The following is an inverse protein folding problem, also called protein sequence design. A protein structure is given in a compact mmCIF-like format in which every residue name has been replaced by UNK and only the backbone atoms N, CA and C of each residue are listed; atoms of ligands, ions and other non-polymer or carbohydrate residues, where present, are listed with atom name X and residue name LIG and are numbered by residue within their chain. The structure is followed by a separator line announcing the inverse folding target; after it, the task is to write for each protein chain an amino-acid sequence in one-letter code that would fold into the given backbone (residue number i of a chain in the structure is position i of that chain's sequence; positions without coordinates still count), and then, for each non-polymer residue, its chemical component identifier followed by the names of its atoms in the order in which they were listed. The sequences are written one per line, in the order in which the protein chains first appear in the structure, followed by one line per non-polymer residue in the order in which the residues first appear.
data_IF_058625779322
#
_entry.id   IF_058625779322
#
_cell.length_a   1.000
_cell.length_b   1.000
_cell.length_c   1.000
_cell.angle_alpha   90.00
_cell.angle_beta   90.00
_cell.angle_gamma   90.00
#
_symmetry.space_group_name_H-M   'P 1'
#
loop_
_entity.id
_entity.type
_entity.pdbx_description
1 polymer ?
#
# COMPACT_ATOMS: atom_id res chain seq x y z
N UNK A 1 16.59 46.33 -12.41
CA UNK A 1 15.94 45.39 -11.98
C UNK A 1 15.78 43.97 -12.24
N UNK A 2 16.51 42.73 -11.92
CA UNK A 2 16.21 41.32 -12.42
C UNK A 2 14.95 40.45 -12.02
N UNK A 3 13.92 40.79 -12.85
CA UNK A 3 12.89 39.98 -11.39
C UNK A 3 13.42 38.27 -11.31
N UNK A 4 13.45 38.19 -10.24
CA UNK A 4 13.45 36.68 -10.23
C UNK A 4 12.46 35.79 -9.85
N UNK A 5 12.86 35.08 -11.13
CA UNK A 5 11.61 34.15 -11.47
C UNK A 5 11.65 33.24 -10.21
N UNK A 6 10.34 33.46 -9.52
CA UNK A 6 10.43 33.09 -8.47
C UNK A 6 9.90 30.95 -8.92
N UNK A 7 10.27 29.93 -9.15
CA UNK A 7 10.17 29.26 -9.47
C UNK A 7 9.27 28.56 -8.44
N UNK A 8 7.95 28.04 -9.68
CA UNK A 8 6.53 27.41 -8.80
C UNK A 8 7.32 26.82 -7.89
N UNK A 9 6.00 26.89 -6.57
CA UNK A 9 6.39 25.81 -5.61
C UNK A 9 6.14 23.76 -6.23
N UNK A 10 6.94 23.46 -6.16
CA UNK A 10 6.54 21.97 -6.67
C UNK A 10 5.03 21.88 -6.91
N UNK A 11 4.50 21.49 -7.80
CA UNK A 11 3.30 20.83 -7.93
C UNK A 11 3.27 19.71 -7.61
N UNK A 12 2.00 19.02 -6.51
CA UNK A 12 1.67 17.90 -5.74
C UNK A 12 0.47 17.49 -6.34
N UNK A 13 0.90 16.15 -7.16
CA UNK A 13 -1.07 15.55 -7.35
C UNK A 13 -1.19 14.87 -5.99
N UNK A 14 -2.51 14.20 -6.01
CA UNK A 14 -3.38 13.37 -5.04
C UNK A 14 -3.68 12.09 -5.42
N UNK A 15 -2.94 12.11 -6.83
CA UNK A 15 -2.90 10.71 -7.82
C UNK A 15 -1.94 10.29 -7.06
N UNK A 16 -2.17 8.66 -6.78
CA UNK A 16 -1.91 7.65 -6.72
C UNK A 16 -2.08 6.18 -7.11
N UNK A 17 -1.39 4.99 -6.84
CA UNK A 17 -1.51 4.47 -7.56
C UNK A 17 -1.51 3.01 -6.57
N UNK A 18 -1.66 1.17 -6.91
CA UNK A 18 -0.97 0.38 -6.89
C UNK A 18 -0.34 -0.34 -7.49
N UNK A 19 0.30 -1.31 -7.75
CA UNK A 19 0.97 -1.94 -8.22
C UNK A 19 0.24 -3.61 -8.56
N UNK A 20 -0.25 -4.15 -9.83
CA UNK A 20 -1.18 -5.06 -10.18
C UNK A 20 -0.36 -6.27 -10.64
N UNK A 21 -0.91 -7.76 -10.45
CA UNK A 21 -0.60 -8.65 -11.55
C UNK A 21 -0.50 -7.82 -13.09
N UNK A 22 1.15 -7.35 -13.75
CA UNK A 22 0.76 -7.22 -15.21
C UNK A 22 -0.02 -6.06 -15.26
N UNK A 23 -0.09 -5.07 -14.50
CA UNK A 23 -1.06 -4.11 -14.61
C UNK A 23 -0.57 -2.98 -13.50
N UNK A 24 -1.38 -1.85 -13.37
CA UNK A 24 -1.08 -0.84 -12.34
C UNK A 24 -2.77 -0.33 -12.05
N UNK A 25 -3.17 -0.17 -10.71
CA UNK A 25 -4.27 0.54 -10.80
C UNK A 25 -3.93 2.08 -10.03
N UNK A 26 -4.56 3.17 -10.95
CA UNK A 26 -4.17 4.50 -10.61
C UNK A 26 -5.61 4.86 -10.09
N UNK A 27 -5.51 6.26 -9.03
CA UNK A 27 -6.73 6.72 -8.72
C UNK A 27 -6.17 7.97 -8.66
N UNK A 28 -7.25 8.46 -9.11
CA UNK A 28 -7.45 10.05 -9.35
C UNK A 28 -8.47 10.79 -8.79
N UNK A 29 -9.01 12.04 -8.55
CA UNK A 29 -10.07 12.29 -7.69
C UNK A 29 -11.57 12.31 -7.65
N UNK A 30 -12.09 11.80 -8.80
CA UNK A 30 -13.31 11.30 -9.16
C UNK A 30 -13.52 9.71 -10.12
N UNK A 31 -12.39 8.98 -10.42
CA UNK A 31 -12.34 7.91 -11.13
C UNK A 31 -11.11 7.20 -10.51
N UNK A 32 -11.33 5.92 -10.37
CA UNK A 32 -9.88 4.97 -10.87
C UNK A 32 -9.66 4.30 -12.26
N UNK A 33 -8.91 4.27 -12.82
CA UNK A 33 -8.24 2.96 -13.71
C UNK A 33 -7.20 2.67 -13.43
N UNK A 34 -7.66 1.18 -14.06
CA UNK A 34 -7.07 -0.65 -14.12
C UNK A 34 -6.73 -0.47 -15.10
N UNK A 35 -4.81 -0.41 -15.89
CA UNK A 35 -4.65 -0.61 -17.18
C UNK A 35 -3.85 -1.91 -16.36
N UNK A 36 -4.02 -3.25 -17.10
CA UNK A 36 -3.38 -4.46 -17.17
C UNK A 36 -2.55 -4.74 -18.46
N UNK A 37 -1.48 -5.09 -18.62
CA UNK A 37 -0.85 -6.20 -19.82
C UNK A 37 -1.11 -7.15 -20.42
N UNK A 38 -2.36 -8.15 -20.95
CA UNK A 38 -2.17 -9.39 -21.36
C UNK A 38 -0.56 -9.93 -21.80
N UNK A 39 -1.06 -11.60 -21.79
CA UNK A 39 0.23 -12.06 -22.80
C UNK A 39 0.41 -12.15 -23.96
N UNK A 40 -0.44 -11.41 -25.14
CA UNK A 40 -0.55 -11.15 -26.37
C UNK A 40 0.00 -9.74 -26.31
N UNK A 41 0.45 -9.19 -25.23
CA UNK A 41 1.03 -7.59 -25.19
C UNK A 41 0.10 -6.90 -25.47
N UNK A 42 -1.20 -6.88 -25.67
CA UNK A 42 -2.42 -5.82 -25.93
C UNK A 42 -2.67 -5.21 -24.36
N UNK A 43 -2.90 -4.25 -24.63
CA UNK A 43 -3.29 -3.21 -22.95
C UNK A 43 -4.92 -3.42 -23.07
N UNK A 44 -5.47 -3.65 -21.59
CA UNK A 44 -6.52 -3.57 -20.97
C UNK A 44 -7.25 -2.82 -19.94
N UNK A 45 -8.12 -1.70 -20.21
CA UNK A 45 -8.32 -0.83 -19.13
C UNK A 45 -9.75 -1.30 -18.64
N UNK A 46 -9.60 -1.17 -17.53
CA UNK A 46 -11.12 -0.47 -16.74
C UNK A 46 -10.97 0.58 -15.97
N UNK A 47 -12.35 1.66 -16.19
CA UNK A 47 -12.10 3.12 -15.44
C UNK A 47 -13.70 3.01 -14.74
N UNK A 48 -13.48 3.27 -13.38
CA UNK A 48 -14.59 3.46 -12.60
C UNK A 48 -14.54 4.16 -11.68
N UNK A 49 -15.84 4.78 -11.49
CA UNK A 49 -16.24 6.23 -10.37
C UNK A 49 -15.63 5.51 -9.08
N UNK A 50 -14.66 6.91 -8.65
CA UNK A 50 -14.34 6.17 -7.21
C UNK A 50 -15.12 6.61 -6.34
N UNK A 51 -15.78 5.53 -5.58
CA UNK A 51 -16.98 6.23 -4.78
C UNK A 51 -16.25 5.74 -3.31
N UNK A 52 -16.08 6.89 -2.51
CA UNK A 52 -15.77 6.83 -0.75
C UNK A 52 -16.61 6.81 -0.39
N UNK A 53 -16.65 6.03 0.90
CA UNK A 53 -17.20 6.02 2.62
C UNK A 53 -17.44 7.17 3.13
N UNK A 54 -16.76 8.03 2.64
CA UNK A 54 -16.76 9.82 2.95
C UNK A 54 -17.90 9.93 2.43
N UNK A 55 -18.44 10.04 1.43
CA UNK A 55 -19.60 10.51 0.33
C UNK A 55 -20.58 10.18 0.59
N UNK A 56 -21.06 8.90 0.97
CA UNK A 56 -22.26 8.51 1.96
C UNK A 56 -22.59 9.16 3.16
N UNK A 57 -21.43 9.00 3.91
CA UNK A 57 -20.98 9.42 5.27
C UNK A 57 -20.38 10.19 5.76
N UNK A 58 -20.56 11.86 5.91
CA UNK A 58 -19.62 13.09 6.09
C UNK A 58 -19.07 12.61 7.22
N UNK A 59 -19.49 12.07 8.25
CA UNK A 59 -18.39 11.98 9.38
C UNK A 59 -17.38 11.15 9.24
N UNK A 60 -17.68 10.57 8.36
CA UNK A 60 -15.93 9.45 8.11
C UNK A 60 -15.37 9.87 7.55
N UNK A 61 -15.38 11.62 7.23
CA UNK A 61 -14.28 12.47 6.64
C UNK A 61 -13.31 13.42 7.92
N UNK A 62 -13.96 12.94 9.30
CA UNK A 62 -13.45 13.50 10.51
C UNK A 62 -12.28 13.18 10.28
N UNK A 63 -11.01 13.85 11.05
CA UNK A 63 -9.75 13.57 11.51
C UNK A 63 -9.47 12.26 12.54
N UNK A 64 -8.66 11.56 12.40
CA UNK A 64 -8.39 10.57 12.60
C UNK A 64 -9.58 9.13 12.56
N UNK A 65 -10.72 9.39 12.63
CA UNK A 65 -11.92 8.57 11.49
C UNK A 65 -11.60 8.26 9.90
N UNK A 66 -11.05 9.14 9.10
CA UNK A 66 -11.32 9.06 8.13
C UNK A 66 -9.63 8.18 8.01
N UNK A 67 -8.75 8.19 8.66
CA UNK A 67 -7.35 7.04 8.72
C UNK A 67 -7.84 5.81 8.23
N UNK A 68 -8.64 5.34 9.26
CA UNK A 68 -9.51 3.68 9.14
C UNK A 68 -10.10 3.29 8.43
N UNK A 69 -11.39 4.73 7.90
CA UNK A 69 -11.73 4.42 6.57
C UNK A 69 -11.31 4.36 5.74
N UNK A 70 -10.17 5.54 4.98
CA UNK A 70 -9.56 5.14 3.75
C UNK A 70 -9.01 4.29 3.87
N UNK A 71 -8.28 3.64 4.94
CA UNK A 71 -7.11 2.72 4.75
C UNK A 71 -7.84 1.42 4.39
N UNK A 72 -9.46 0.96 5.19
CA UNK A 72 -10.07 -0.06 4.36
C UNK A 72 -10.79 0.11 3.05
N UNK A 73 -11.44 1.20 2.24
CA UNK A 73 -11.65 1.36 1.19
C UNK A 73 -10.54 1.09 0.43
N UNK A 74 -9.49 1.49 0.76
CA UNK A 74 -8.30 1.00 -0.15
C UNK A 74 -8.05 -0.25 -0.13
N UNK A 75 -8.18 -1.02 1.21
CA UNK A 75 -7.85 -2.42 0.90
C UNK A 75 -9.18 -3.11 0.10
N UNK A 76 -10.16 -2.85 0.01
CA UNK A 76 -11.52 -3.37 -0.60
C UNK A 76 -11.54 -2.96 -2.11
N UNK A 77 -11.29 -1.61 -2.18
CA UNK A 77 -10.51 -1.51 -3.40
C UNK A 77 -9.24 -2.34 -4.47
N UNK A 78 -8.50 -2.35 -3.69
CA UNK A 78 -7.08 -2.84 -3.99
C UNK A 78 -7.07 -4.35 -4.35
N UNK A 79 -7.93 -5.03 -3.36
CA UNK A 79 -8.45 -6.53 -3.52
C UNK A 79 -9.35 -6.66 -5.19
N UNK A 80 -10.05 -6.12 -4.70
CA UNK A 80 -10.98 -6.02 -6.32
C UNK A 80 -9.99 -5.90 -7.76
N UNK A 81 -9.14 -5.05 -7.59
CA UNK A 81 -7.98 -4.47 -8.50
C UNK A 81 -7.39 -5.85 -8.55
N UNK A 82 -6.72 -6.41 -7.82
CA UNK A 82 -5.57 -7.79 -7.84
C UNK A 82 -6.21 -9.00 -8.68
N UNK A 83 -7.96 -8.87 -8.02
CA UNK A 83 -8.71 -10.12 -8.72
C UNK A 83 -8.85 -10.07 -10.49
N UNK A 84 -9.51 -8.23 -10.12
CA UNK A 84 -9.19 -8.34 -11.42
C UNK A 84 -8.40 -8.86 -12.68
N UNK A 85 -7.15 -8.18 -11.78
CA UNK A 85 -5.54 -7.77 -12.90
C UNK A 85 -5.40 -9.52 -13.15
N UNK A 86 -5.85 -10.22 -12.08
CA UNK A 86 -5.58 -11.48 -11.85
C UNK A 86 -6.68 -12.54 -13.40
N UNK A 87 -7.42 -11.92 -13.31
CA UNK A 87 -8.32 -12.53 -14.31
C UNK A 87 -8.09 -12.26 -15.63
N UNK A 88 -7.53 -11.26 -16.38
CA UNK A 88 -6.95 -10.77 -17.54
C UNK A 88 -5.70 -11.60 -17.74
N UNK A 89 -4.83 -12.54 -16.75
CA UNK A 89 -4.18 -13.66 -17.20
C UNK A 89 -4.20 -14.77 -17.84
N UNK A 90 -3.53 -15.28 -18.79
CA UNK A 90 -4.18 -16.81 -19.31
C UNK A 90 -4.27 -17.67 -17.92
N UNK A 91 -5.22 -18.82 -18.17
CA UNK A 91 -5.57 -19.52 -17.37
C UNK A 91 -4.65 -20.58 -16.43
N UNK A 92 -3.39 -21.13 -17.51
CA UNK A 92 -2.06 -21.36 -17.09
C UNK A 92 -1.35 -21.26 -16.07
N UNK A 93 -1.20 -19.82 -16.37
CA UNK A 93 -0.80 -19.28 -15.04
C UNK A 93 -1.72 -18.35 -13.81
N UNK A 94 -3.02 -18.94 -13.85
CA UNK A 94 -3.44 -18.77 -12.80
C UNK A 94 -3.37 -19.66 -11.55
N UNK A 95 -2.52 -20.84 -11.41
CA UNK A 95 -2.15 -21.92 -11.13
C UNK A 95 -3.20 -22.83 -11.03
N UNK A 96 -2.96 -24.58 -11.03
CA UNK A 96 -3.90 -25.34 -10.44
C UNK A 96 -4.79 -25.18 -9.10
N UNK A 97 -6.23 -24.86 -9.34
CA UNK A 97 -7.00 -25.26 -8.42
C UNK A 97 -6.46 -26.54 -7.53
N UNK A 98 -6.60 -26.21 -5.90
CA UNK A 98 -6.40 -26.94 -4.99
C UNK A 98 -7.15 -28.10 -4.39
N UNK A 99 -6.69 -28.80 -3.83
CA UNK A 99 -8.11 -29.74 -3.21
C UNK A 99 -9.24 -28.91 -2.41
N UNK A 100 -8.84 -27.96 -1.93
CA UNK A 100 -10.07 -27.24 -1.51
C UNK A 100 -10.75 -26.46 -2.47
N UNK A 101 -10.03 -25.65 -3.49
CA UNK A 101 -11.20 -25.09 -4.81
C UNK A 101 -12.15 -26.00 -5.66
N UNK A 102 -11.13 -27.46 -5.66
CA UNK A 102 -11.78 -28.38 -6.50
C UNK A 102 -13.07 -28.97 -5.51
N UNK A 103 -13.02 -29.30 -4.20
CA UNK A 103 -14.57 -29.64 -3.22
C UNK A 103 -15.24 -28.57 -3.44
N UNK A 104 -14.80 -26.85 -3.56
CA UNK A 104 -15.42 -26.16 -3.67
C UNK A 104 -16.79 -25.72 -4.47
N UNK A 105 -15.71 -25.71 -6.08
CA UNK A 105 -16.68 -25.81 -7.30
C UNK A 105 -17.47 -27.20 -7.41
N UNK A 106 -17.07 -28.03 -6.73
CA UNK A 106 -18.21 -29.60 -7.11
C UNK A 106 -19.59 -29.02 -5.93
N UNK A 107 -19.34 -28.22 -5.14
CA UNK A 107 -21.02 -28.51 -3.98
C UNK A 107 -21.33 -27.06 -4.06
N UNK A 108 -20.58 -26.07 -4.90
CA UNK A 108 -21.55 -24.68 -5.35
C UNK A 108 -21.58 -24.36 -7.08
N UNK A 109 -22.51 -23.14 -6.88
CA UNK A 109 -22.17 -22.79 -8.71
C UNK A 109 -20.86 -21.88 -8.37
N UNK A 110 -20.21 -21.90 -9.83
CA UNK A 110 -19.23 -21.38 -10.16
C UNK A 110 -18.87 -19.66 -9.88
N UNK A 111 -20.24 -19.43 -9.64
CA UNK A 111 -20.05 -17.61 -9.23
C UNK A 111 -20.01 -17.47 -7.62
N UNK A 112 -20.64 -18.47 -7.14
CA UNK A 112 -20.41 -19.17 -5.31
C UNK A 112 -19.21 -19.09 -5.18
N UNK A 113 -18.45 -20.00 -5.38
CA UNK A 113 -17.48 -21.07 -5.69
C UNK A 113 -16.08 -20.00 -5.89
N UNK A 114 -16.37 -18.76 -6.70
CA UNK A 114 -15.12 -17.71 -6.59
C UNK A 114 -15.26 -16.90 -5.58
N UNK A 115 -16.36 -16.67 -5.25
CA UNK A 115 -16.72 -16.14 -4.07
C UNK A 115 -16.32 -16.48 -2.53
N UNK A 116 -16.22 -17.73 -2.34
CA UNK A 116 -16.09 -18.20 -1.49
C UNK A 116 -14.29 -18.31 -1.44
N UNK A 117 -14.04 -18.40 -2.21
CA UNK A 117 -12.37 -18.73 -2.35
C UNK A 117 -11.84 -18.17 -1.97
N UNK A 118 -12.52 -16.38 -2.69
CA UNK A 118 -11.60 -15.15 -3.01
C UNK A 118 -11.90 -14.82 -1.42
N UNK A 119 -12.81 -14.48 -0.82
CA UNK A 119 -12.99 -14.44 1.16
C UNK A 119 -12.22 -15.20 1.75
N UNK A 120 -11.99 -16.57 1.54
CA UNK A 120 -11.61 -17.22 2.05
C UNK A 120 -10.21 -16.89 2.64
N UNK A 121 -9.28 -16.38 1.18
CA UNK A 121 -8.29 -15.83 1.12
C UNK A 121 -8.00 -14.64 1.83
N UNK A 122 -8.48 -14.16 1.38
CA UNK A 122 -9.01 -12.58 1.99
C UNK A 122 -8.66 -12.28 3.20
N UNK A 123 -9.62 -13.52 3.85
CA UNK A 123 -9.99 -13.56 5.51
C UNK A 123 -8.17 -14.47 6.41
N UNK A 124 -7.76 -15.71 5.66
CA UNK A 124 -6.62 -16.35 5.92
C UNK A 124 -5.28 -15.00 5.92
N UNK A 125 -5.35 -14.12 4.59
CA UNK A 125 -4.67 -13.10 4.47
C UNK A 125 -4.39 -12.12 5.49
N UNK A 126 -5.45 -11.74 5.96
CA UNK A 126 -5.55 -10.48 6.94
C UNK A 126 -5.48 -11.66 7.94
N UNK A 127 -6.11 -12.45 8.86
CA UNK A 127 -5.56 -13.35 10.06
C UNK A 127 -3.96 -13.37 10.08
N UNK A 128 -3.79 -14.29 9.00
CA UNK A 128 -1.94 -14.34 9.23
C UNK A 128 -1.35 -13.09 9.15
N UNK A 129 -1.30 -11.84 8.13
CA UNK A 129 -0.84 -10.82 8.59
C UNK A 129 -1.08 -10.22 10.13
N UNK A 130 -2.03 -9.88 10.86
CA UNK A 130 -2.68 -9.76 12.31
C UNK A 130 -1.63 -10.82 13.07
N UNK A 131 -1.25 -12.59 12.58
CA UNK A 131 -0.50 -12.67 13.33
C UNK A 131 0.90 -12.76 13.57
N UNK A 132 1.58 -12.42 12.28
CA UNK A 132 2.83 -11.97 11.82
C UNK A 132 3.35 -10.81 12.18
N UNK A 133 2.62 -9.94 12.54
CA UNK A 133 2.95 -8.52 12.22
C UNK A 133 2.61 -8.08 13.75
N UNK A 134 1.18 -8.23 14.41
CA UNK A 134 1.13 -7.84 15.45
C UNK A 134 1.08 -8.86 17.07
N UNK A 135 0.67 -10.25 16.23
CA UNK A 135 0.39 -11.13 17.72
C UNK A 135 1.93 -11.55 17.84
N UNK A 136 3.25 -12.34 17.07
CA UNK A 136 4.04 -12.76 16.62
C UNK A 136 5.13 -11.66 17.85
N UNK A 137 5.64 -10.48 17.52
CA UNK A 137 6.36 -9.84 17.66
C UNK A 137 5.91 -9.90 19.71
N UNK A 138 4.68 -9.68 19.82
CA UNK A 138 4.15 -9.48 21.36
C UNK A 138 4.45 -10.78 22.28
N UNK A 139 4.03 -11.97 21.10
CA UNK A 139 4.76 -13.49 21.88
C UNK A 139 5.97 -13.30 21.81
N UNK A 140 6.77 -12.99 20.75
CA UNK A 140 8.39 -13.37 21.25
C UNK A 140 9.17 -12.36 21.80
N UNK A 141 8.50 -11.08 22.82
CA UNK A 141 8.93 -10.59 23.46
C UNK A 141 8.28 -10.70 24.91
N UNK A 142 7.24 -11.80 24.68
CA UNK A 142 6.79 -12.25 26.15
C UNK A 142 7.73 -13.29 26.54
N UNK A 143 7.52 -14.19 25.40
CA UNK A 143 9.03 -15.48 25.54
C UNK A 143 10.07 -14.56 26.11
N UNK A 144 10.50 -13.87 25.72
CA UNK A 144 12.08 -13.34 26.19
C UNK A 144 11.70 -12.82 27.23
N UNK A 145 10.70 -11.99 27.79
CA UNK A 145 10.40 -11.27 28.78
C UNK A 145 10.76 -12.69 30.56
N UNK A 146 10.36 -13.82 30.20
CA UNK A 146 10.34 -14.80 30.99
C UNK A 146 11.50 -15.48 31.06
N UNK A 147 12.64 -14.71 30.04
CA UNK A 147 14.15 -15.55 30.11
C UNK A 147 14.71 -14.27 31.18
N UNK A 148 14.32 -13.27 30.47
CA UNK A 148 15.34 -11.79 31.01
C UNK A 148 14.24 -10.98 31.17
N UNK A 149 13.51 -9.93 32.59
CA UNK A 149 13.39 -9.36 33.15
C UNK A 149 12.76 -8.18 32.11
N UNK A 150 12.15 -7.97 30.98
CA UNK A 150 12.61 -6.68 30.44
C UNK A 150 11.68 -5.18 30.89
N UNK A 151 10.79 -5.49 31.67
CA UNK A 151 10.52 -4.79 32.61
C UNK A 151 9.81 -3.34 31.65
N UNK A 152 10.46 -2.07 31.58
CA UNK A 152 9.50 -0.78 30.58
C UNK A 152 10.09 -1.03 29.42
N UNK A 153 11.23 -1.72 28.94
CA UNK A 153 11.74 -1.93 27.87
C UNK A 153 11.00 -3.14 26.93
N UNK A 154 10.14 -3.90 27.48
CA UNK A 154 9.20 -5.11 27.05
C UNK A 154 8.61 -4.38 25.17
N UNK A 155 7.98 -3.19 25.47
CA UNK A 155 7.53 -2.32 24.36
C UNK A 155 8.38 -2.50 23.08
N UNK A 156 9.98 -1.57 23.14
CA UNK A 156 11.21 -1.95 22.76
C UNK A 156 11.36 -3.09 22.05
N UNK A 157 11.35 -4.01 23.05
CA UNK A 157 11.62 -5.23 22.40
C UNK A 157 10.60 -6.20 21.50
N UNK A 158 9.35 -5.68 21.99
CA UNK A 158 8.31 -5.86 21.02
C UNK A 158 8.22 -4.50 19.19
N UNK A 159 8.89 -3.65 19.67
CA UNK A 159 9.21 -2.97 18.41
C UNK A 159 9.92 -3.65 17.53
N UNK A 160 11.27 -4.00 17.84
CA UNK A 160 12.15 -4.80 17.21
C UNK A 160 12.19 -5.79 16.33
N UNK A 161 11.25 -6.68 17.52
CA UNK A 161 10.55 -7.95 16.81
C UNK A 161 10.08 -7.59 15.38
N UNK A 162 8.90 -6.75 15.17
CA UNK A 162 8.45 -6.01 14.90
C UNK A 162 8.69 -5.77 13.42
N UNK A 163 9.72 -4.96 13.54
CA UNK A 163 10.69 -4.72 12.42
C UNK A 163 11.42 -5.53 11.46
N UNK A 164 11.87 -6.28 12.57
CA UNK A 164 12.78 -7.26 11.98
C UNK A 164 12.01 -8.52 11.21
N UNK A 165 10.82 -8.76 11.82
CA UNK A 165 9.86 -9.68 10.74
C UNK A 165 9.24 -9.01 9.42
N UNK A 166 8.91 -7.76 9.71
CA UNK A 166 8.11 -6.48 8.44
C UNK A 166 9.23 -6.64 7.77
N UNK A 167 10.92 -6.21 7.84
CA UNK A 167 11.69 -6.31 6.60
C UNK A 167 12.46 -7.98 6.33
N UNK A 168 12.53 -8.44 6.96
CA UNK A 168 12.59 -9.95 6.90
C UNK A 168 11.66 -10.46 5.89
N UNK A 169 10.09 -10.29 6.33
CA UNK A 169 8.77 -10.45 5.48
C UNK A 169 9.28 -9.92 3.71
N UNK A 170 9.53 -8.76 3.66
CA UNK A 170 9.37 -7.96 2.66
C UNK A 170 10.94 -8.13 1.68
N UNK A 171 11.89 -9.23 2.45
CA UNK A 171 13.18 -9.49 1.67
C UNK A 171 12.73 -10.64 1.28
N UNK A 172 11.79 -11.74 1.78
CA UNK A 172 11.86 -12.78 1.52
C UNK A 172 10.55 -12.66 0.29
N UNK A 173 9.46 -11.96 0.51
CA UNK A 173 8.74 -11.34 -0.82
C UNK A 173 9.55 -10.82 -2.21
N UNK A 174 10.71 -10.08 -1.83
CA UNK A 174 11.31 -9.64 -2.89
C UNK A 174 12.61 -10.44 -3.52
N UNK A 175 12.49 -12.04 -2.86
CA UNK A 175 13.51 -13.37 -4.02
C UNK A 175 12.11 -13.93 -4.35
N UNK A 176 10.93 -13.69 -4.53
CA UNK A 176 10.05 -14.06 -5.12
C UNK A 176 9.50 -13.80 -6.97
N UNK A 177 10.12 -14.17 -7.83
CA UNK A 177 10.05 -14.10 -9.29
C UNK A 177 8.98 -12.84 -9.73
N UNK A 178 7.89 -13.33 -9.32
CA UNK A 178 6.34 -12.90 -9.58
C UNK A 178 6.60 -11.41 -8.66
N UNK A 179 6.85 -11.23 -7.89
CA UNK A 179 6.86 -10.14 -6.91
C UNK A 179 7.70 -8.90 -7.41
N UNK A 180 8.92 -9.99 -7.70
CA UNK A 180 9.70 -8.86 -8.36
C UNK A 180 8.92 -8.04 -9.70
N UNK A 181 8.35 -8.84 -10.19
CA UNK A 181 7.72 -7.89 -11.63
C UNK A 181 6.58 -6.93 -10.68
N UNK A 182 5.91 -7.30 -10.22
CA UNK A 182 5.03 -6.52 -9.48
C UNK A 182 5.82 -5.11 -8.29
N UNK A 183 6.95 -5.32 -7.85
CA UNK A 183 7.87 -4.23 -7.66
C UNK A 183 8.54 -3.32 -8.74
N UNK A 184 8.52 -3.92 -9.93
CA UNK A 184 8.69 -3.09 -10.87
C UNK A 184 7.71 -2.13 -12.12
N UNK A 185 6.30 -2.83 -12.13
CA UNK A 185 5.35 -1.85 -11.78
C UNK A 185 5.14 -0.83 -11.00
N UNK A 186 5.31 -0.86 -9.61
CA UNK A 186 5.72 -0.01 -8.17
C UNK A 186 6.59 0.97 -8.57
N UNK A 187 7.44 0.52 -9.47
CA UNK A 187 8.72 1.60 -9.88
C UNK A 187 8.15 2.12 -10.79
N UNK A 188 7.23 1.69 -12.16
CA UNK A 188 6.85 2.39 -12.57
C UNK A 188 5.78 3.42 -12.50
N UNK A 189 4.90 2.89 -11.66
CA UNK A 189 4.19 3.87 -10.84
C UNK A 189 4.97 5.31 -10.78
N UNK A 190 5.92 5.09 -9.36
CA UNK A 190 6.47 5.87 -8.98
C UNK A 190 7.02 6.99 -9.89
N UNK A 191 7.76 6.62 -10.94
CA UNK A 191 8.07 7.18 -12.37
C UNK A 191 7.04 8.11 -12.93
N UNK A 192 5.53 7.39 -13.38
CA UNK A 192 5.22 8.25 -13.90
C UNK A 192 4.46 9.31 -12.74
N UNK A 193 3.90 9.37 -11.81
CA UNK A 193 3.56 10.25 -11.14
C UNK A 193 4.61 11.23 -10.90
N UNK A 194 6.02 10.92 -11.16
CA UNK A 194 7.00 12.10 -10.91
C UNK A 194 6.87 13.01 -12.24
N UNK A 195 6.83 12.23 -13.38
CA UNK A 195 7.19 12.73 -14.69
C UNK A 195 6.38 13.51 -14.54
N UNK A 196 4.58 13.99 -14.20
CA UNK A 196 3.61 14.62 -14.38
C UNK A 196 3.48 15.38 -13.24
N UNK A 197 3.93 15.50 -11.57
CA UNK A 197 4.66 16.36 -10.58
C UNK A 197 5.55 17.45 -11.66
N UNK A 198 6.27 17.29 -12.24
CA UNK A 198 7.29 17.89 -12.91
C UNK A 198 6.88 18.29 -14.11
N UNK A 199 5.89 18.70 -14.38
CA UNK A 199 5.21 19.06 -15.75
C UNK A 199 5.87 18.38 -16.85
N UNK A 200 6.13 17.51 -16.93
CA UNK A 200 7.21 17.23 -18.70
C UNK A 200 5.92 16.41 -19.06
N UNK A 201 5.78 16.24 -20.38
CA UNK A 201 4.93 15.55 -21.08
C UNK A 201 5.42 14.36 -20.55
N UNK A 202 4.11 13.58 -20.67
CA UNK A 202 3.96 12.15 -20.24
C UNK A 202 4.26 10.95 -21.29
N UNK A 203 6.11 10.64 -21.46
CA UNK A 203 6.31 9.72 -22.43
C UNK A 203 7.35 8.70 -21.59
N UNK A 204 7.66 7.95 -22.36
CA UNK A 204 8.28 6.67 -21.66
C UNK A 204 9.71 7.60 -21.35
N UNK A 205 10.04 8.05 -22.10
CA UNK A 205 11.50 8.84 -22.34
C UNK A 205 11.62 9.59 -20.98
N UNK A 206 10.95 10.35 -20.69
CA UNK A 206 10.60 11.34 -19.24
C UNK A 206 10.23 10.31 -18.34
N UNK A 207 9.17 9.80 -18.20
CA UNK A 207 8.98 8.55 -16.98
C UNK A 207 10.67 7.70 -16.68
N UNK A 208 10.98 7.39 -17.45
CA UNK A 208 12.20 6.14 -17.82
C UNK A 208 13.44 7.37 -16.29
N UNK A 209 13.27 8.53 -16.49
CA UNK A 209 14.63 9.65 -16.05
C UNK A 209 14.56 10.13 -14.78
N UNK A 210 13.08 9.62 -14.40
CA UNK A 210 12.54 9.83 -12.68
C UNK A 210 12.70 8.70 -12.04
N UNK A 211 12.79 9.39 -10.64
CA UNK A 211 13.34 8.46 -9.45
C UNK A 211 12.04 7.35 -9.34
N UNK A 212 12.09 6.30 -9.15
CA UNK A 212 11.04 5.46 -8.33
C UNK A 212 11.07 5.34 -6.88
N UNK A 213 11.54 6.17 -5.99
CA UNK A 213 11.68 6.79 -4.74
C UNK A 213 10.74 7.48 -4.51
N UNK A 214 9.29 7.47 -3.88
CA UNK A 214 8.34 8.05 -4.02
C UNK A 214 8.23 8.51 -2.34
N UNK A 215 7.73 10.26 -1.79
CA UNK A 215 7.62 9.91 -0.71
C UNK A 215 6.19 10.25 0.15
N UNK A 216 5.32 10.06 -0.89
CA UNK A 216 3.68 9.80 -0.36
C UNK A 216 3.33 8.31 -0.73
N UNK A 217 4.26 7.04 -0.80
CA UNK A 217 3.80 5.99 -1.20
C UNK A 217 3.16 4.89 0.06
N UNK A 218 2.69 3.95 -0.22
CA UNK A 218 1.57 3.70 0.80
C UNK A 218 2.22 2.65 1.48
N UNK A 219 3.84 2.32 0.67
CA UNK A 219 4.68 1.42 1.79
C UNK A 219 5.55 2.38 3.04
N UNK A 220 5.84 3.51 2.48
CA UNK A 220 5.84 5.04 3.82
C UNK A 220 4.93 4.76 4.84
N UNK A 221 3.65 4.45 4.74
CA UNK A 221 2.44 4.62 5.52
C UNK A 221 3.11 3.36 6.15
N UNK A 222 2.84 1.82 5.86
CA UNK A 222 3.21 1.04 6.69
C UNK A 222 4.32 0.97 7.99
N UNK A 223 5.22 1.59 7.31
CA UNK A 223 7.00 2.07 8.36
C UNK A 223 6.58 3.07 9.10
N UNK A 224 5.33 3.96 9.15
CA UNK A 224 4.75 5.04 9.80
C UNK A 224 4.18 4.13 11.07
N UNK A 225 3.19 3.19 10.35
CA UNK A 225 2.51 2.12 11.42
C UNK A 225 3.04 1.78 12.06
N UNK A 226 4.30 1.18 12.03
CA UNK A 226 4.99 0.29 13.20
C UNK A 226 5.49 1.03 13.99
N UNK A 227 6.42 2.61 13.44
CA UNK A 227 6.29 3.21 14.34
C UNK A 227 6.01 3.75 15.55
N UNK A 228 4.52 4.21 15.21
CA UNK A 228 3.58 4.62 15.96
C UNK A 228 3.58 3.49 16.67
N UNK A 229 3.48 2.29 16.25
CA UNK A 229 2.52 1.26 17.22
C UNK A 229 3.49 0.84 18.06
N UNK A 230 4.77 1.33 18.03
CA UNK A 230 5.81 1.08 18.98
C UNK A 230 5.97 1.76 19.89
N UNK A 231 5.61 3.31 19.88
CA UNK A 231 5.27 4.46 20.45
C UNK A 231 3.90 4.08 21.23
N UNK A 232 2.80 3.78 20.55
CA UNK A 232 1.52 3.05 21.49
C UNK A 232 1.36 2.39 22.69
N UNK A 233 2.48 1.21 21.64
CA UNK A 233 2.29 0.13 22.58
C UNK A 233 3.04 0.04 23.55
N UNK A 234 4.23 0.83 23.92
CA UNK A 234 5.11 1.39 25.15
C UNK A 234 4.36 1.75 26.36
N UNK A 235 3.24 2.25 25.98
CA UNK A 235 2.27 2.22 27.04
C UNK A 235 1.23 1.35 27.80
N UNK A 236 1.34 0.35 26.79
CA UNK A 236 0.52 -0.74 27.20
C UNK A 236 1.07 -1.70 28.34
N UNK A 237 0.92 -1.31 29.48
CA UNK A 237 0.91 -1.95 30.55
C UNK A 237 -0.09 -3.07 31.48
N UNK A 238 0.14 -3.89 30.80
CA UNK A 238 -0.62 -5.26 31.12
C UNK A 238 0.69 -6.61 31.10
N UNK A 239 0.49 -7.39 32.52
CA UNK A 239 1.37 -8.18 32.52
C UNK A 239 0.55 -9.95 31.96
N UNK A 240 -0.14 -10.35 31.50
CA UNK A 240 -0.34 -10.92 30.51
C UNK A 240 0.06 -11.33 28.95
N UNK A 241 0.39 -11.77 28.97
CA UNK A 241 0.34 -11.62 26.86
C UNK A 241 -0.28 -11.40 26.37
N UNK A 242 -1.19 -12.31 26.88
CA UNK A 242 -2.87 -12.75 26.00
C UNK A 242 -3.43 -11.30 26.07
N UNK A 243 -3.60 -10.88 27.49
CA UNK A 243 -4.23 -9.77 27.60
C UNK A 243 -4.00 -8.38 27.17
N UNK A 244 -2.11 -8.49 27.01
CA UNK A 244 -1.36 -7.55 25.63
C UNK A 244 -1.69 -7.76 24.42
N UNK A 245 -1.72 -9.05 23.98
CA UNK A 245 -1.74 -9.12 21.98
C UNK A 245 -3.74 -8.37 22.28
N UNK A 246 -4.56 -8.83 23.02
CA UNK A 246 -5.87 -8.16 22.78
C UNK A 246 -5.80 -6.59 22.69
N UNK A 247 -5.43 -5.99 23.68
CA UNK A 247 -5.12 -4.90 23.54
C UNK A 247 -4.25 -3.84 22.47
N UNK A 248 -3.24 -4.74 22.00
CA UNK A 248 -2.48 -4.71 20.66
C UNK A 248 -3.81 -4.55 19.73
N UNK A 249 -4.66 -5.45 19.55
CA UNK A 249 -5.66 -5.76 18.36
C UNK A 249 -6.45 -4.60 18.40
N UNK A 250 -7.05 -3.76 20.03
CA UNK A 250 -7.98 -2.98 19.95
C UNK A 250 -7.63 -1.91 19.80
N UNK A 251 -6.53 -1.07 19.89
CA UNK A 251 -5.58 -0.44 20.04
C UNK A 251 -5.06 -0.40 17.90
N UNK A 252 -5.24 -0.83 17.19
CA UNK A 252 -4.90 -0.77 15.81
C UNK A 252 -5.68 0.17 15.05
N UNK A 253 -6.68 0.27 15.31
CA UNK A 253 -7.52 1.71 14.73
C UNK A 253 -7.28 2.59 15.08
N UNK A 254 -6.62 2.97 16.24
CA UNK A 254 -5.67 4.12 16.75
C UNK A 254 -4.81 4.19 15.85
N UNK A 255 -3.83 3.33 16.26
CA UNK A 255 -2.40 3.49 15.37
C UNK A 255 -2.77 3.79 14.03
N UNK A 256 -3.35 3.19 12.94
CA UNK A 256 -3.77 3.82 11.35
C UNK A 256 -4.08 5.21 11.83
N UNK A 257 -5.53 5.33 12.71
CA UNK A 257 -5.62 7.04 12.27
C UNK A 257 -4.77 7.46 12.69
N UNK A 258 -3.64 7.42 13.47
CA UNK A 258 -2.70 8.66 13.99
C UNK A 258 -1.93 8.67 12.73
N UNK A 259 -1.29 7.09 12.47
CA UNK A 259 -0.05 7.28 10.90
C UNK A 259 -0.58 7.77 9.73
N UNK A 260 -1.90 7.73 9.74
CA UNK A 260 -2.29 8.62 8.69
C UNK A 260 -2.56 9.93 8.52
N UNK A 261 -2.89 10.46 9.31
CA UNK A 261 -2.80 11.86 9.85
C UNK A 261 -1.09 12.40 9.79
N UNK A 262 0.17 11.56 10.11
CA UNK A 262 1.28 12.33 10.26
C UNK A 262 1.39 11.73 8.98
N UNK A 263 1.15 11.26 7.65
CA UNK A 263 1.53 11.07 6.42
C UNK A 263 1.40 11.84 5.45
N UNK A 264 -0.10 12.26 5.93
CA UNK A 264 -0.80 13.37 5.29
C UNK A 264 -0.58 14.53 5.55
N UNK A 265 0.37 15.03 6.72
CA UNK A 265 0.68 16.12 7.05
C UNK A 265 2.06 16.27 6.35
N UNK A 266 3.23 15.43 6.37
CA UNK A 266 4.48 14.84 5.85
C UNK A 266 4.54 15.15 4.18
N UNK A 267 3.50 14.90 4.00
CA UNK A 267 3.01 14.87 2.18
C UNK A 267 2.70 15.71 1.61
N UNK A 268 2.39 17.08 2.35
CA UNK A 268 2.07 18.31 2.26
C UNK A 268 3.13 19.38 3.18
N UNK A 269 4.11 18.85 3.87
CA UNK A 269 5.23 19.74 3.71
C UNK A 269 6.56 19.76 3.76
N UNK A 270 7.46 20.56 3.48
CA UNK A 270 8.79 20.44 2.96
C UNK A 270 10.18 20.94 4.30
N UNK A 271 8.96 20.46 5.08
CA UNK A 271 9.83 21.02 6.74
C UNK A 271 11.02 19.82 6.25
N UNK A 272 11.76 20.25 7.31
CA UNK A 272 12.98 19.03 7.80
C UNK A 272 12.43 17.42 8.21
N UNK A 273 11.63 17.94 9.42
CA UNK A 273 10.92 16.83 10.21
C UNK A 273 9.69 16.04 8.98
N UNK A 274 9.35 16.60 8.03
CA UNK A 274 8.53 15.44 6.86
C UNK A 274 9.51 14.86 6.04
N UNK A 275 10.61 15.51 5.95
CA UNK A 275 11.50 14.65 5.29
C UNK A 275 12.22 13.51 6.06
N UNK A 276 12.34 13.93 7.26
CA UNK A 276 13.13 12.93 8.44
C UNK A 276 12.03 11.64 8.67
N UNK A 277 10.69 12.37 8.78
CA UNK A 277 9.85 10.88 9.23
C UNK A 277 9.41 9.95 7.87
N UNK A 278 9.61 10.47 6.79
CA UNK A 278 9.79 9.99 5.18
C UNK A 278 10.31 9.13 4.50
N UNK A 279 11.54 9.36 5.47
CA UNK A 279 13.20 8.99 5.21
C UNK A 279 13.31 7.31 5.49
N UNK A 280 12.93 6.86 6.29
CA UNK A 280 12.92 5.41 6.49
C UNK A 280 11.77 4.44 5.27
N UNK A 281 10.54 5.47 5.02
CA UNK A 281 9.68 4.77 4.51
C UNK A 281 10.11 4.82 3.02
N UNK A 282 10.97 5.64 2.19
CA UNK A 282 11.96 5.75 1.48
C UNK A 282 13.01 4.37 1.14
N UNK A 283 13.45 4.58 2.25
CA UNK A 283 14.65 3.25 2.57
C UNK A 283 13.87 2.19 2.45
N UNK A 284 12.44 1.39 3.02
CA UNK A 284 11.88 0.73 2.32
C UNK A 284 11.91 -0.03 0.71
N UNK A 285 11.58 1.06 0.30
CA UNK A 285 11.14 1.07 -1.15
C UNK A 285 12.50 0.42 -2.05
N UNK A 286 13.04 0.41 -1.59
CA UNK A 286 14.75 -0.29 -2.07
C UNK A 286 14.59 -1.66 -1.95
N UNK A 287 13.47 -2.47 -1.24
CA UNK A 287 13.10 -4.18 -1.36
C UNK A 287 11.65 -3.83 -1.74
N UNK A 288 10.71 -2.80 -2.14
CA UNK A 288 9.38 -3.22 -2.36
C UNK A 288 9.58 -1.85 -3.92
N UNK A 289 9.79 -1.65 -4.67
CA UNK A 289 9.87 -0.97 -5.84
C UNK A 289 11.07 -1.24 -6.47
N UNK A 290 11.51 -1.86 -8.11
CA UNK A 290 12.42 -2.37 -8.75
C UNK A 290 12.59 -1.58 -10.24
N UNK A 291 13.49 -1.16 -10.98
CA UNK A 291 13.47 -0.58 -12.02
C UNK A 291 12.68 -1.44 -12.98
N UNK A 292 12.05 -0.18 -13.41
CA UNK A 292 10.68 -0.81 -14.54
C UNK A 292 11.28 -1.15 -16.24
N UNK A 293 10.94 -1.94 -17.03
CA UNK A 293 10.88 -1.67 -18.50
C UNK A 293 9.99 -0.72 -19.33
N UNK A 294 10.06 -0.68 -20.35
CA UNK A 294 9.58 0.76 -20.78
C UNK A 294 7.89 0.12 -21.22
N UNK A 295 7.73 -1.05 -21.37
CA UNK A 295 6.48 -1.80 -21.46
C UNK A 295 5.56 -1.38 -20.33
N UNK A 296 6.46 -1.93 -19.15
CA UNK A 296 5.41 -1.43 -17.33
C UNK A 296 5.31 0.76 -18.31
N UNK A 297 6.37 1.28 -18.26
CA UNK A 297 6.01 2.50 -18.16
C UNK A 297 5.11 2.65 -18.64
N UNK A 298 4.53 2.07 -20.48
CA UNK A 298 3.48 2.37 -21.09
C UNK A 298 2.32 2.03 -20.13
N UNK A 299 2.43 0.69 -19.63
CA UNK A 299 0.84 0.56 -18.59
C UNK A 299 0.48 1.93 -17.33
N UNK A 300 1.69 2.31 -16.79
CA UNK A 300 1.56 3.22 -16.00
C UNK A 300 1.01 4.81 -16.44
N UNK A 301 1.70 5.11 -17.50
CA UNK A 301 1.68 6.04 -18.36
C UNK A 301 -0.81 5.82 -18.50
N UNK A 302 -0.53 5.20 -19.69
CA UNK A 302 -2.02 4.72 -19.90
C UNK A 302 -2.87 4.89 -18.73
N UNK A 303 -2.34 4.24 -17.93
CA UNK A 303 -3.29 4.17 -16.08
C UNK A 303 -3.47 6.00 -15.80
N UNK A 304 -2.23 6.78 -16.07
CA UNK A 304 -1.99 7.85 -15.19
C UNK A 304 -3.49 8.58 -16.33
N UNK A 305 -3.02 8.57 -17.56
CA UNK A 305 -3.80 9.52 -18.28
C UNK A 305 -5.46 9.38 -18.07
N UNK A 306 -6.28 7.97 -17.77
CA UNK A 306 -7.57 7.74 -18.10
C UNK A 306 -8.04 8.47 -16.52
N UNK A 307 -6.69 8.78 -15.54
CA UNK A 307 -7.65 9.05 -13.91
C UNK A 307 -6.75 10.64 -13.90
N UNK A 308 -6.20 11.52 -14.79
CA UNK A 308 -5.97 12.90 -15.08
C UNK A 308 -7.47 13.67 -15.19
N UNK A 309 -7.81 14.72 -14.04
CA UNK A 309 -8.69 15.82 -13.93
C UNK A 309 -8.87 16.54 -15.34
N UNK A 310 -9.75 16.77 -15.08
CA UNK A 310 -10.38 17.29 -16.54
C UNK A 310 -10.00 18.82 -15.94
N UNK A 311 -9.52 19.29 -15.16
CA UNK A 311 -9.55 20.66 -14.27
C UNK A 311 -8.40 20.82 -13.80
N UNK A 312 -7.39 21.33 -14.46
CA UNK A 312 -6.07 21.35 -13.85
C UNK A 312 -5.67 21.95 -12.61
N UNK A 313 -5.13 21.32 -11.74
CA UNK A 313 -4.79 21.23 -10.04
C UNK A 313 -6.00 20.93 -9.16
N UNK A 314 -6.78 20.69 -9.74
CA UNK A 314 -8.04 20.06 -9.12
C UNK A 314 -7.61 18.90 -8.01
N UNK A 315 -6.49 17.99 -8.64
CA UNK A 315 -5.88 16.59 -8.11
C UNK A 315 -4.77 17.42 -7.03
N UNK A 316 -4.12 18.36 -7.10
CA UNK A 316 -3.27 19.09 -5.88
C UNK A 316 -3.57 18.55 -4.19
N UNK A 317 -2.35 17.98 -4.23
CA UNK A 317 -2.40 17.48 -2.99
C UNK A 317 -2.59 18.43 -1.34
#
# INVERSE_FOLDING_TARGET
MAQESKTPAPFRTSIGGQALIEGILMRGVDRQAIVCRKSDGTLVSRVDPLKLSKDKHPWMGYPFIRGVVNFLDSMVNGVKAITWSAEQQPEDEQGEPDKFDLWIQKHFSDETAEKIILYTAVVLGIALSVGLFALLPTFLAGLLNRLVPLGVWRGLAEGIFRLAIFLGYLKLCSMIPDMKRVWMYHGAEHKTIFCYEAGLPITVENARMQSRFHPRCGTSFLFIVIFISILVFSFVRTEGTLARMGLHLLLLPVVVSISYEIIKWAGRSDSALARIASAPGKAVQHLTTAEPDDSMLEVAIESLKLVLPEEKGSDAW
#
